data_IF_471339267649
#
_entry.id   IF_471339267649
#
_cell.length_a   1.000
_cell.length_b   1.000
_cell.length_c   1.000
_cell.angle_alpha   90.00
_cell.angle_beta   90.00
_cell.angle_gamma   90.00
#
_symmetry.space_group_name_H-M   'P 1'
#
loop_
_entity.id
_entity.type
_entity.pdbx_description
1 polymer ?
#
# COMPACT_ATOMS: atom_id res chain seq x y z
N UNK A 1 38.76 83.95 -26.90
CA UNK A 1 39.41 83.53 -26.94
C UNK A 1 39.58 81.65 -27.05
N UNK A 2 39.86 81.40 -27.76
CA UNK A 2 40.02 79.54 -28.17
C UNK A 2 38.49 79.21 -27.64
N UNK A 3 37.70 78.46 -28.18
CA UNK A 3 36.99 77.55 -28.35
C UNK A 3 37.77 76.58 -28.50
N UNK A 4 37.08 75.50 -27.67
CA UNK A 4 37.43 74.04 -27.50
C UNK A 4 36.41 72.72 -27.78
N UNK A 5 36.14 72.41 -28.74
CA UNK A 5 34.99 71.71 -29.36
C UNK A 5 35.27 70.28 -28.72
N UNK A 6 34.28 69.88 -28.52
CA UNK A 6 34.04 68.32 -27.16
C UNK A 6 33.06 67.89 -28.14
N UNK A 7 34.11 66.48 -28.99
CA UNK A 7 32.61 65.63 -29.77
C UNK A 7 32.44 64.60 -28.95
N UNK A 8 30.89 64.54 -28.83
CA UNK A 8 30.43 63.28 -28.29
C UNK A 8 30.04 62.34 -29.06
N UNK A 9 30.82 61.09 -28.84
CA UNK A 9 30.84 59.91 -29.54
C UNK A 9 29.24 59.39 -28.90
N UNK A 10 28.34 59.23 -29.77
CA UNK A 10 27.14 58.59 -29.14
C UNK A 10 27.43 56.86 -29.71
N UNK A 11 27.81 56.27 -28.64
CA UNK A 11 27.80 55.06 -28.85
C UNK A 11 26.20 54.03 -29.05
N UNK A 12 25.90 53.63 -30.35
CA UNK A 12 24.43 53.10 -30.32
C UNK A 12 25.04 51.73 -30.52
N UNK A 13 24.64 51.35 -28.92
CA UNK A 13 24.35 49.51 -28.45
C UNK A 13 23.07 49.33 -29.57
N UNK A 14 23.79 48.21 -30.42
CA UNK A 14 22.32 47.35 -30.76
C UNK A 14 22.23 46.39 -29.69
N UNK A 15 21.39 46.24 -29.16
CA UNK A 15 20.72 45.14 -28.33
C UNK A 15 20.05 44.55 -29.42
N UNK A 16 20.61 43.49 -30.07
CA UNK A 16 20.19 42.01 -30.81
C UNK A 16 18.91 41.46 -29.80
N UNK A 17 17.77 41.79 -29.62
CA UNK A 17 16.85 40.47 -28.94
C UNK A 17 16.94 39.14 -30.10
N UNK A 18 17.45 38.30 -29.24
CA UNK A 18 17.32 36.86 -30.08
C UNK A 18 15.83 36.54 -29.79
N UNK A 19 14.82 36.62 -30.36
CA UNK A 19 13.68 36.36 -30.50
C UNK A 19 13.88 34.67 -30.61
N UNK A 20 13.83 33.79 -29.34
CA UNK A 20 13.80 32.39 -30.24
C UNK A 20 12.41 32.18 -30.45
N UNK A 21 12.34 32.38 -31.88
CA UNK A 21 10.83 31.86 -32.12
C UNK A 21 10.73 30.62 -32.00
N UNK A 22 9.91 30.46 -31.08
CA UNK A 22 9.59 29.11 -30.92
C UNK A 22 9.22 28.63 -32.64
N UNK A 23 9.59 27.85 -33.29
CA UNK A 23 8.93 27.05 -34.75
C UNK A 23 7.87 26.42 -34.53
N UNK A 24 6.97 27.05 -34.78
CA UNK A 24 5.68 26.16 -35.36
C UNK A 24 5.42 25.59 -36.22
N UNK A 25 5.06 24.33 -36.11
CA UNK A 25 5.48 23.68 -37.50
C UNK A 25 4.43 24.30 -37.86
N UNK A 26 4.38 24.34 -39.64
CA UNK A 26 3.47 24.42 -40.54
C UNK A 26 2.57 23.83 -40.37
N UNK A 27 1.08 23.56 -41.10
CA UNK A 27 -0.35 22.80 -40.97
C UNK A 27 0.59 22.12 -41.59
N UNK A 28 1.25 21.59 -42.81
CA UNK A 28 1.42 20.71 -43.73
C UNK A 28 2.63 19.75 -42.93
N UNK A 29 3.15 20.33 -42.21
CA UNK A 29 4.54 19.45 -41.43
C UNK A 29 3.47 18.96 -40.27
N UNK A 30 2.60 19.70 -39.17
CA UNK A 30 1.51 18.89 -38.41
C UNK A 30 1.50 17.17 -39.05
N UNK A 31 0.38 17.50 -40.03
CA UNK A 31 0.15 16.89 -40.99
C UNK A 31 0.66 15.01 -41.32
N UNK A 32 2.19 15.80 -41.86
CA UNK A 32 3.00 14.83 -41.93
C UNK A 32 3.40 13.54 -41.04
N UNK A 33 3.73 15.04 -39.37
CA UNK A 33 3.86 14.33 -38.47
C UNK A 33 3.13 13.26 -37.85
N UNK A 34 1.79 13.41 -37.75
CA UNK A 34 0.49 12.83 -37.52
C UNK A 34 0.57 11.66 -38.07
N UNK A 35 1.06 11.78 -39.39
CA UNK A 35 0.58 10.44 -40.46
C UNK A 35 1.62 9.61 -40.37
N UNK A 36 3.16 9.99 -40.16
CA UNK A 36 4.38 8.86 -39.47
C UNK A 36 3.50 8.51 -38.72
N UNK A 37 3.35 9.21 -36.83
CA UNK A 37 2.87 8.77 -36.14
C UNK A 37 2.28 7.49 -36.18
N UNK A 38 1.08 7.62 -36.79
CA UNK A 38 0.00 6.99 -36.97
C UNK A 38 0.28 5.96 -37.97
N UNK A 39 0.88 5.62 -38.80
CA UNK A 39 1.42 4.33 -39.64
C UNK A 39 2.50 3.84 -38.58
N UNK A 40 2.93 4.79 -38.26
CA UNK A 40 4.32 3.72 -37.24
C UNK A 40 3.78 3.09 -36.41
N UNK A 41 2.87 3.43 -35.36
CA UNK A 41 2.14 2.90 -34.35
C UNK A 41 1.27 1.87 -34.80
N UNK A 42 0.97 1.61 -36.33
CA UNK A 42 -0.30 0.80 -36.52
C UNK A 42 0.67 -0.21 -37.02
N UNK A 43 2.09 0.11 -37.81
CA UNK A 43 2.62 -0.83 -38.22
C UNK A 43 3.50 -1.60 -37.12
N UNK A 44 3.68 -1.04 -36.09
CA UNK A 44 4.39 -1.47 -35.10
C UNK A 44 3.90 -1.21 -33.18
N UNK A 45 2.56 -1.89 -33.08
CA UNK A 45 1.84 -1.91 -32.51
C UNK A 45 2.38 -2.56 -30.91
N UNK A 46 3.17 -3.29 -30.85
CA UNK A 46 4.16 -3.57 -29.98
C UNK A 46 4.68 -2.52 -28.78
N UNK A 47 5.00 -1.21 -29.83
CA UNK A 47 5.64 -0.07 -28.78
C UNK A 47 4.39 0.70 -28.14
N UNK A 48 2.88 0.34 -27.97
CA UNK A 48 2.42 0.73 -27.40
C UNK A 48 2.26 0.00 -26.01
N UNK A 49 2.23 -1.74 -26.53
CA UNK A 49 2.78 -2.47 -25.14
C UNK A 49 3.62 -2.36 -24.46
N UNK A 50 5.27 -1.66 -24.85
CA UNK A 50 6.24 -1.58 -23.94
C UNK A 50 5.96 -0.26 -23.51
N UNK A 51 5.47 0.54 -23.85
CA UNK A 51 5.35 1.94 -23.13
C UNK A 51 4.13 2.20 -21.99
N UNK A 52 3.57 1.47 -22.32
CA UNK A 52 2.43 0.35 -21.48
C UNK A 52 3.31 0.13 -20.15
N UNK A 53 4.25 -0.75 -20.54
CA UNK A 53 4.64 -1.76 -19.70
C UNK A 53 5.77 -0.55 -18.75
N UNK A 54 6.17 0.13 -19.42
CA UNK A 54 7.39 1.32 -18.55
C UNK A 54 6.58 2.23 -17.83
N UNK A 55 5.44 2.75 -18.68
CA UNK A 55 4.79 3.54 -17.62
C UNK A 55 4.33 2.50 -16.13
N UNK A 56 3.85 1.78 -16.40
CA UNK A 56 3.61 0.85 -14.86
C UNK A 56 4.47 0.31 -13.93
N UNK A 57 5.78 0.35 -14.88
CA UNK A 57 6.73 -0.14 -13.93
C UNK A 57 7.59 1.31 -13.12
N UNK A 58 7.36 2.24 -13.59
CA UNK A 58 7.68 3.72 -13.40
C UNK A 58 6.71 4.24 -12.21
N UNK A 59 5.36 4.10 -12.33
CA UNK A 59 4.25 3.90 -11.32
C UNK A 59 4.55 3.00 -9.83
N UNK A 60 4.45 1.68 -10.49
CA UNK A 60 5.37 0.90 -9.15
C UNK A 60 6.71 1.50 -8.63
N UNK A 61 7.83 1.65 -9.10
CA UNK A 61 8.57 2.27 -8.40
C UNK A 61 8.18 3.54 -7.71
N UNK A 62 7.72 4.46 -8.01
CA UNK A 62 7.02 5.71 -7.48
C UNK A 62 6.41 5.33 -6.52
N UNK A 63 5.52 4.56 -6.16
CA UNK A 63 4.45 4.21 -5.03
C UNK A 63 5.49 3.65 -3.94
N UNK A 64 6.73 2.62 -4.63
CA UNK A 64 6.59 1.85 -3.24
C UNK A 64 7.72 2.98 -2.97
N UNK A 65 8.71 3.71 -3.33
CA UNK A 65 9.40 4.88 -2.78
C UNK A 65 8.50 5.81 -1.88
N UNK A 66 7.07 6.19 -2.00
CA UNK A 66 6.38 6.79 -1.67
C UNK A 66 5.80 5.80 0.02
N UNK A 67 5.64 4.74 -0.39
CA UNK A 67 5.11 4.16 0.89
C UNK A 67 6.15 3.53 1.22
N UNK A 68 7.53 3.70 1.02
CA UNK A 68 8.93 3.10 1.88
C UNK A 68 9.15 4.30 2.65
N UNK A 69 8.93 5.77 2.42
CA UNK A 69 8.87 6.56 3.17
C UNK A 69 8.07 7.18 4.60
N UNK A 70 6.69 7.14 3.75
CA UNK A 70 5.61 7.03 4.96
C UNK A 70 5.48 5.41 6.02
N UNK A 71 5.93 4.75 5.80
CA UNK A 71 6.53 3.64 6.81
C UNK A 71 7.71 3.42 7.22
N UNK A 72 8.54 4.08 6.95
CA UNK A 72 9.60 4.70 7.59
C UNK A 72 9.49 5.43 8.81
N UNK A 73 8.57 6.40 8.41
CA UNK A 73 8.16 8.00 9.27
C UNK A 73 7.08 7.20 10.44
N UNK A 74 6.33 6.10 10.32
CA UNK A 74 5.01 5.63 10.81
C UNK A 74 5.48 3.87 11.53
N UNK A 75 7.23 3.61 11.30
CA UNK A 75 7.03 2.28 11.77
C UNK A 75 6.83 1.60 13.20
N UNK A 76 6.68 3.00 14.21
CA UNK A 76 6.34 2.80 15.60
C UNK A 76 4.48 2.20 15.65
N UNK A 77 4.05 2.97 15.06
CA UNK A 77 2.33 3.10 14.73
C UNK A 77 1.79 2.05 13.91
N UNK A 78 2.49 1.41 12.66
CA UNK A 78 2.40 0.04 11.91
C UNK A 78 2.70 -0.59 13.04
N UNK A 79 3.90 -0.92 13.93
CA UNK A 79 4.02 -1.98 14.98
C UNK A 79 3.16 -2.10 16.16
N UNK A 80 2.56 -0.77 16.90
CA UNK A 80 2.19 -1.33 18.27
C UNK A 80 0.97 -2.25 18.33
N UNK A 81 0.48 -2.13 17.33
CA UNK A 81 -0.65 -3.25 17.58
C UNK A 81 -0.39 -4.85 17.94
N UNK A 82 -1.57 -5.00 19.15
CA UNK A 82 -1.50 -6.00 20.06
C UNK A 82 -2.57 -6.86 19.92
N UNK A 83 -3.26 -6.44 19.67
CA UNK A 83 -4.82 -6.95 19.41
C UNK A 83 -5.19 -8.15 18.63
N UNK A 84 -4.69 -7.49 16.89
CA UNK A 84 -5.07 -8.22 15.82
C UNK A 84 -3.59 -8.88 15.51
N UNK A 85 -3.22 -9.57 16.16
CA UNK A 85 -2.02 -10.08 15.85
C UNK A 85 -1.56 -11.65 15.84
N UNK A 86 -0.70 -12.38 15.02
CA UNK A 86 -0.20 -13.44 15.13
C UNK A 86 1.54 -13.44 15.21
N UNK A 87 1.44 -15.52 15.39
CA UNK A 87 2.88 -15.00 15.35
C UNK A 87 4.08 -14.96 16.98
N UNK A 88 5.14 -14.97 16.15
CA UNK A 88 6.46 -14.41 17.00
C UNK A 88 6.61 -13.00 17.36
N UNK A 89 6.41 -12.61 18.96
CA UNK A 89 6.50 -10.98 19.48
C UNK A 89 7.97 -10.68 19.23
N UNK A 90 8.71 -11.66 19.35
CA UNK A 90 10.20 -10.85 19.06
C UNK A 90 10.63 -11.24 17.93
N UNK A 91 9.70 -11.16 16.76
CA UNK A 91 9.60 -11.49 15.13
C UNK A 91 11.13 -10.57 14.61
N UNK A 92 12.02 -11.45 14.02
CA UNK A 92 12.80 -10.61 13.19
C UNK A 92 12.03 -10.28 11.78
N UNK A 93 11.42 -10.58 11.09
CA UNK A 93 10.16 -10.00 10.17
C UNK A 93 9.33 -9.93 10.47
N UNK A 94 8.02 -8.60 10.68
CA UNK A 94 6.88 -8.41 10.86
C UNK A 94 6.41 -8.01 8.97
N UNK A 95 5.18 -8.65 9.09
CA UNK A 95 4.76 -8.38 7.94
C UNK A 95 3.34 -8.17 8.65
N UNK A 96 2.38 -6.60 7.93
CA UNK A 96 1.67 -6.23 8.25
C UNK A 96 0.71 -6.33 6.99
N UNK A 97 -0.72 -6.90 7.16
CA UNK A 97 -1.60 -6.94 5.88
C UNK A 97 -2.83 -6.04 6.30
N UNK A 98 -3.61 -5.11 5.12
CA UNK A 98 -4.24 -4.87 5.30
C UNK A 98 -5.54 -5.07 4.30
N UNK A 99 -6.48 -5.62 4.85
CA UNK A 99 -7.32 -6.97 4.28
C UNK A 99 -8.99 -6.41 4.75
N UNK A 100 -9.42 -7.17 3.55
CA UNK A 100 -11.09 -7.24 4.23
C UNK A 100 -11.87 -8.63 3.82
N UNK A 101 -12.89 -8.89 4.50
CA UNK A 101 -13.65 -10.08 4.92
C UNK A 101 -14.39 -10.68 3.03
N UNK A 102 -15.13 -9.47 2.95
CA UNK A 102 -15.51 -9.53 2.17
C UNK A 102 -14.56 -10.00 0.34
N UNK A 103 -13.06 -9.26 0.48
CA UNK A 103 -12.48 -9.36 -0.47
C UNK A 103 -11.99 -10.82 -0.77
N UNK A 104 -12.64 -11.56 -2.17
CA UNK A 104 -11.94 -12.48 -2.82
C UNK A 104 -10.20 -12.52 -2.92
N UNK A 105 -9.75 -11.56 -2.93
CA UNK A 105 -8.25 -11.60 -2.83
C UNK A 105 -7.93 -12.22 -1.51
N UNK A 106 -8.16 -11.35 -0.58
CA UNK A 106 -7.88 -11.34 0.81
C UNK A 106 -8.48 -13.12 1.64
N UNK A 107 -9.35 -13.28 0.83
CA UNK A 107 -9.99 -14.73 1.08
C UNK A 107 -8.86 -16.24 0.48
N UNK A 108 -8.58 -15.89 -0.69
CA UNK A 108 -7.47 -16.41 -1.30
C UNK A 108 -5.89 -16.19 -0.87
N UNK A 109 -5.44 -15.27 0.24
CA UNK A 109 -4.60 -15.12 0.85
C UNK A 109 -4.77 -15.86 1.99
N UNK A 110 -5.47 -16.00 2.59
CA UNK A 110 -5.88 -16.03 4.27
C UNK A 110 -5.34 -17.80 4.42
N UNK A 111 -5.38 -18.70 3.26
CA UNK A 111 -4.40 -19.85 3.81
C UNK A 111 -3.12 -19.84 3.84
N UNK A 112 -2.64 -19.23 2.39
CA UNK A 112 -1.13 -18.40 2.10
C UNK A 112 -0.85 -18.35 3.73
N UNK A 113 -1.54 -17.21 4.34
CA UNK A 113 -0.45 -16.72 5.35
C UNK A 113 -0.90 -17.30 6.63
N UNK A 114 -1.34 -17.99 6.70
CA UNK A 114 -1.80 -19.70 7.42
C UNK A 114 -0.38 -20.40 7.56
N UNK A 115 -0.52 -20.48 6.18
CA UNK A 115 1.15 -21.55 5.86
C UNK A 115 2.18 -20.69 6.42
N UNK A 116 2.06 -19.37 5.56
CA UNK A 116 3.83 -18.49 6.11
C UNK A 116 3.71 -18.49 7.25
N UNK A 117 2.53 -18.28 8.34
CA UNK A 117 2.93 -18.67 9.98
C UNK A 117 3.65 -19.85 10.23
N UNK A 118 3.06 -20.83 9.58
CA UNK A 118 3.43 -22.23 9.97
C UNK A 118 4.94 -22.59 9.67
N UNK A 119 5.17 -21.95 8.62
CA UNK A 119 6.53 -22.55 8.06
C UNK A 119 7.44 -21.09 8.84
N UNK A 120 7.32 -20.33 9.49
CA UNK A 120 8.52 -19.23 9.78
C UNK A 120 8.20 -19.22 10.82
N UNK A 121 8.96 -19.36 11.82
CA UNK A 121 8.75 -19.19 13.80
C UNK A 121 9.14 -17.40 13.75
N UNK A 122 10.03 -16.89 12.65
CA UNK A 122 10.59 -15.71 13.56
C UNK A 122 9.95 -15.00 12.20
N UNK A 123 8.48 -14.88 12.40
CA UNK A 123 7.56 -13.93 11.70
C UNK A 123 6.72 -13.43 12.55
N UNK A 124 6.16 -12.21 12.45
CA UNK A 124 4.69 -11.65 12.90
C UNK A 124 4.30 -11.50 11.74
N UNK A 125 2.46 -11.18 11.92
CA UNK A 125 1.39 -10.55 11.23
C UNK A 125 1.01 -9.65 11.97
N UNK A 126 0.53 -8.55 11.67
CA UNK A 126 0.19 -7.08 11.77
C UNK A 126 -1.44 -7.45 11.09
N UNK A 127 -2.43 -7.86 11.43
CA UNK A 127 -3.40 -7.87 10.52
C UNK A 127 -4.51 -6.49 10.84
N UNK A 128 -4.27 -5.52 9.83
CA UNK A 128 -4.65 -4.07 9.50
C UNK A 128 -6.23 -4.42 8.98
N UNK A 129 -7.35 -4.41 9.93
CA UNK A 129 -8.86 -4.34 9.67
C UNK A 129 -9.31 -3.32 8.50
N UNK A 130 -9.78 -3.27 7.39
CA UNK A 130 -9.71 -2.37 6.51
C UNK A 130 -10.98 -2.75 5.62
N UNK A 131 -11.97 -2.62 6.18
CA UNK A 131 -13.08 -2.77 5.74
C UNK A 131 -14.02 -2.10 4.49
N UNK A 132 -13.57 -2.18 3.55
CA UNK A 132 -13.91 -1.19 1.98
C UNK A 132 -15.07 -1.62 1.75
N UNK A 133 -15.47 -2.69 1.36
CA UNK A 133 -16.45 -3.57 0.91
C UNK A 133 -17.95 -3.24 1.67
N UNK A 134 -17.98 -2.34 2.46
CA UNK A 134 -19.76 -1.82 3.00
C UNK A 134 -19.80 -2.70 4.92
N UNK A 135 -21.27 -2.82 4.51
CA UNK A 135 -21.41 -2.88 6.70
C UNK A 135 -21.29 -3.96 6.60
N UNK A 136 -21.31 -5.20 5.91
CA UNK A 136 -20.60 -6.35 6.44
C UNK A 136 -19.51 -6.49 6.81
N UNK A 137 -18.57 -6.08 5.86
CA UNK A 137 -17.23 -6.21 6.50
C UNK A 137 -16.81 -5.38 7.23
N UNK A 138 -17.43 -4.17 8.06
CA UNK A 138 -17.39 -3.27 9.07
C UNK A 138 -17.77 -4.12 10.27
N UNK A 139 -18.76 -5.01 10.35
CA UNK A 139 -19.84 -6.06 11.57
C UNK A 139 -18.49 -7.29 11.34
N UNK A 140 -17.90 -7.94 10.45
CA UNK A 140 -16.53 -8.90 10.10
C UNK A 140 -15.22 -8.51 10.90
N UNK A 141 -14.96 -6.73 10.55
CA UNK A 141 -14.05 -6.53 11.38
C UNK A 141 -14.03 -6.49 12.87
N UNK A 142 -15.56 -5.26 13.13
CA UNK A 142 -16.04 -5.71 14.78
C UNK A 142 -15.87 -6.66 15.87
N UNK A 143 -15.88 -8.05 14.88
CA UNK A 143 -16.14 -9.11 15.82
C UNK A 143 -15.05 -9.61 15.81
N UNK A 144 -14.12 -9.27 14.95
CA UNK A 144 -12.75 -10.24 15.11
C UNK A 144 -11.88 -9.19 16.03
N UNK A 145 -11.96 -8.09 15.99
CA UNK A 145 -11.13 -6.96 16.43
C UNK A 145 -11.81 -7.27 18.43
N UNK A 146 -12.68 -7.47 18.32
CA UNK A 146 -13.56 -7.38 19.69
C UNK A 146 -13.49 -9.60 20.48
N UNK A 147 -13.14 -10.22 19.63
CA UNK A 147 -12.53 -11.60 19.53
C UNK A 147 -10.91 -11.40 19.93
N UNK A 148 -10.17 -10.15 19.66
CA UNK A 148 -8.96 -10.16 19.85
C UNK A 148 -8.91 -9.51 21.20
N UNK A 149 -9.62 -8.75 21.95
CA UNK A 149 -9.89 -7.92 23.56
C UNK A 149 -10.28 -9.08 24.41
N UNK A 150 -10.98 -10.40 23.58
CA UNK A 150 -10.30 -11.45 24.20
C UNK A 150 -9.39 -13.02 24.26
N UNK A 151 -8.41 -12.54 23.59
CA UNK A 151 -7.36 -13.11 23.32
C UNK A 151 -7.41 -14.35 21.95
N UNK A 152 -8.53 -13.85 21.47
CA UNK A 152 -9.17 -15.08 20.06
C UNK A 152 -9.76 -14.09 19.11
N UNK A 153 -8.49 -13.64 18.60
CA UNK A 153 -8.39 -12.37 17.32
C UNK A 153 -8.38 -13.40 16.00
N UNK A 154 -7.43 -14.43 16.25
CA UNK A 154 -6.75 -15.62 15.03
C UNK A 154 -7.83 -16.79 14.69
N UNK A 155 -8.61 -17.12 15.99
CA UNK A 155 -9.46 -18.21 15.53
C UNK A 155 -10.59 -17.36 15.41
N UNK A 156 -11.15 -16.13 15.47
CA UNK A 156 -12.31 -15.44 15.08
C UNK A 156 -12.31 -15.14 13.52
N UNK A 157 -10.91 -14.74 13.11
CA UNK A 157 -10.39 -14.24 11.36
C UNK A 157 -10.46 -15.48 10.83
N UNK A 158 -10.17 -16.47 11.15
CA UNK A 158 -10.59 -17.83 10.55
C UNK A 158 -11.99 -18.25 10.30
N UNK A 159 -12.58 -18.14 11.54
CA UNK A 159 -13.90 -18.41 11.32
C UNK A 159 -14.91 -17.90 10.09
N UNK A 160 -14.26 -16.23 10.11
CA UNK A 160 -14.78 -15.09 9.42
C UNK A 160 -14.86 -15.32 8.06
N UNK A 161 -13.61 -15.78 7.60
CA UNK A 161 -13.19 -15.82 6.59
C UNK A 161 -13.33 -17.67 5.91
N UNK A 162 -13.57 -18.41 6.60
CA UNK A 162 -14.40 -19.79 5.86
C UNK A 162 -16.35 -19.73 6.02
N UNK A 163 -16.57 -18.03 6.08
CA UNK A 163 -18.23 -17.96 5.97
C UNK A 163 -18.33 -17.53 4.41
N UNK A 164 -19.53 -18.20 3.69
CA UNK A 164 -19.73 -17.42 2.56
C UNK A 164 -20.38 -16.55 2.35
N UNK A 165 -21.28 -16.03 3.47
CA UNK A 165 -22.04 -14.69 4.07
C UNK A 165 -21.89 -14.61 5.11
N UNK A 166 -21.58 -13.25 5.32
CA UNK A 166 -21.55 -12.72 6.79
C UNK A 166 -22.55 -11.50 7.31
N UNK A 167 -23.50 -12.00 8.29
CA UNK A 167 -24.14 -11.27 8.61
C UNK A 167 -24.01 -11.46 10.65
N UNK A 168 -25.04 -10.58 10.99
CA UNK A 168 -25.27 -10.34 12.54
C UNK A 168 -25.05 -11.60 13.36
N UNK A 169 -26.52 -12.76 12.90
CA UNK A 169 -26.61 -13.91 12.84
C UNK A 169 -25.16 -14.78 13.04
N UNK A 170 -24.39 -14.74 11.86
CA UNK A 170 -23.43 -15.63 11.40
C UNK A 170 -22.36 -14.91 12.58
N UNK A 171 -22.33 -13.90 12.70
CA UNK A 171 -21.28 -13.55 13.73
C UNK A 171 -21.07 -13.89 15.25
N UNK A 172 -22.81 -13.87 15.98
CA UNK A 172 -22.81 -14.02 17.11
C UNK A 172 -22.55 -15.66 17.28
N UNK A 173 -22.42 -16.49 15.90
CA UNK A 173 -22.68 -18.14 16.35
C UNK A 173 -21.57 -18.72 16.11
N UNK A 174 -20.48 -17.14 15.81
CA UNK A 174 -18.96 -17.95 15.49
C UNK A 174 -18.42 -17.39 17.07
N UNK A 175 -18.74 -16.33 17.41
CA UNK A 175 -18.57 -16.02 18.55
C UNK A 175 -18.46 -17.30 19.98
N UNK A 176 -19.68 -17.54 19.65
CA UNK A 176 -20.24 -18.56 20.82
C UNK A 176 -19.70 -19.86 19.92
N UNK A 177 -18.94 -20.25 18.51
CA UNK A 177 -18.37 -21.20 18.85
C UNK A 177 -16.43 -20.94 18.69
N UNK A 178 -16.37 -19.98 19.47
CA UNK A 178 -14.90 -19.59 19.39
C UNK A 178 -14.91 -19.37 21.07
N UNK A 179 -16.02 -19.69 21.85
CA UNK A 179 -16.04 -19.66 22.97
C UNK A 179 -15.93 -18.42 24.06
N UNK A 180 -16.23 -17.18 23.00
CA UNK A 180 -16.36 -15.94 23.46
C UNK A 180 -17.26 -15.84 24.95
N UNK A 181 -17.13 -14.62 25.88
CA UNK A 181 -17.72 -14.32 26.71
C UNK A 181 -18.61 -13.07 25.66
N UNK A 182 -20.06 -13.74 25.62
CA UNK A 182 -20.88 -13.41 24.75
C UNK A 182 -21.13 -12.18 25.35
N UNK A 183 -21.90 -11.49 26.44
CA UNK A 183 -22.06 -10.41 27.44
C UNK A 183 -20.96 -8.98 26.50
N UNK A 184 -20.06 -9.64 27.16
CA UNK A 184 -18.04 -8.77 26.82
C UNK A 184 -18.13 -8.33 25.25
N UNK A 185 -18.35 -9.56 24.44
CA UNK A 185 -18.08 -9.81 23.32
C UNK A 185 -19.13 -8.74 22.25
N UNK A 186 -20.71 -8.56 22.55
CA UNK A 186 -21.69 -7.30 21.87
C UNK A 186 -21.28 -6.16 22.74
N UNK A 187 -20.78 -6.15 23.86
CA UNK A 187 -20.47 -4.96 24.44
C UNK A 187 -19.14 -4.23 23.56
N UNK A 188 -18.33 -4.77 23.48
CA UNK A 188 -16.59 -4.85 22.45
C UNK A 188 -17.21 -4.49 21.09
N UNK A 189 -17.72 -5.12 20.62
CA UNK A 189 -18.22 -4.66 18.91
C UNK A 189 -18.69 -3.56 18.57
N UNK A 190 -19.11 -2.60 19.84
CA UNK A 190 -19.56 -1.31 19.72
C UNK A 190 -18.23 0.04 20.43
N UNK A 191 -17.57 -1.04 21.15
CA UNK A 191 -17.05 -0.03 21.74
C UNK A 191 -16.40 0.96 21.16
N UNK A 192 -15.73 2.19 21.55
CA UNK A 192 -14.43 2.98 21.26
C UNK A 192 -13.72 2.25 20.66
N UNK A 193 -12.93 1.35 21.58
CA UNK A 193 -11.34 0.34 21.04
C UNK A 193 -11.75 -0.37 19.69
N UNK A 194 -12.10 -0.58 19.84
CA UNK A 194 -13.05 -1.20 18.51
C UNK A 194 -13.09 -0.44 17.09
N UNK A 195 -13.91 0.43 17.46
CA UNK A 195 -14.55 1.91 16.43
C UNK A 195 -13.26 2.87 15.72
N UNK A 196 -12.45 2.75 17.28
CA UNK A 196 -10.84 3.84 16.93
C UNK A 196 -9.80 2.68 16.67
N UNK A 197 -9.67 1.64 16.20
CA UNK A 197 -8.41 0.46 16.05
C UNK A 197 -9.33 0.47 13.93
N UNK A 198 -10.14 0.41 14.04
CA UNK A 198 -10.91 0.44 12.53
C UNK A 198 -10.71 2.29 12.08
N UNK A 199 -11.25 2.81 12.65
CA UNK A 199 -10.27 4.61 11.54
C UNK A 199 -9.59 4.92 11.90
N UNK A 200 -8.11 4.30 12.80
CA UNK A 200 -6.96 4.39 12.64
C UNK A 200 -6.10 3.60 11.57
N UNK A 201 -6.77 2.24 11.68
CA UNK A 201 -6.34 1.32 10.08
C UNK A 201 -6.80 2.09 8.96
N UNK A 202 -8.04 2.43 8.47
CA UNK A 202 -7.96 3.65 7.50
C UNK A 202 -7.95 4.92 7.57
N UNK A 203 -7.20 5.53 8.15
CA UNK A 203 -6.70 6.55 8.17
C UNK A 203 -4.79 6.57 7.97
N UNK A 204 -4.45 5.50 8.31
CA UNK A 204 -3.09 4.94 8.30
C UNK A 204 -3.19 4.45 6.33
N UNK A 205 -4.27 3.72 6.23
CA UNK A 205 -4.15 3.45 4.56
C UNK A 205 -4.78 4.24 3.71
N UNK A 206 -5.41 5.24 4.13
CA UNK A 206 -5.69 7.07 2.80
C UNK A 206 -4.17 7.13 2.79
N UNK A 207 -3.46 7.36 4.00
CA UNK A 207 -2.07 8.49 3.99
C UNK A 207 -1.15 7.13 3.31
N UNK A 208 -1.40 5.87 2.92
CA UNK A 208 -0.28 5.69 2.01
C UNK A 208 -1.32 5.44 0.62
N UNK A 209 -2.29 5.67 0.79
CA UNK A 209 -2.79 6.37 -0.71
C UNK A 209 -3.24 4.16 -1.11
N UNK A 210 -3.73 3.45 -0.21
CA UNK A 210 -4.32 2.19 -0.42
C UNK A 210 -5.46 2.57 -0.54
N UNK A 211 -5.87 1.78 -2.43
CA UNK A 211 -7.17 2.06 -2.97
C UNK A 211 -8.07 0.42 -3.11
N UNK A 212 -6.81 -0.13 -2.04
CA UNK A 212 -7.54 -2.11 -2.19
C UNK A 212 -7.22 -3.01 -1.12
N UNK A 213 -7.34 -3.96 -1.37
CA UNK A 213 -7.05 -5.11 -0.68
C UNK A 213 -6.77 -6.18 -1.11
N UNK A 214 -5.94 -7.50 -1.07
CA UNK A 214 -4.99 -6.86 0.37
C UNK A 214 -3.88 -6.24 -0.04
N UNK A 215 -3.39 -5.96 0.29
CA UNK A 215 -1.99 -5.15 1.05
C UNK A 215 -0.85 -5.77 1.31
N UNK A 216 0.47 -5.96 1.28
CA UNK A 216 0.97 -6.23 2.50
C UNK A 216 2.61 -5.39 2.26
N UNK A 217 2.80 -5.50 3.92
CA UNK A 217 4.17 -4.28 3.95
C UNK A 217 4.82 -5.54 5.06
N UNK A 218 6.15 -5.55 4.43
CA UNK A 218 7.19 -6.53 4.90
C UNK A 218 8.37 -5.78 5.62
N UNK A 219 9.04 -6.04 6.57
CA UNK A 219 9.50 -5.18 7.54
C UNK A 219 11.02 -6.07 8.15
N UNK A 220 11.76 -5.29 8.26
CA UNK A 220 12.88 -6.27 9.16
C UNK A 220 12.94 -5.30 10.37
N UNK A 221 12.47 -6.95 11.70
CA UNK A 221 12.02 -6.47 12.91
C UNK A 221 12.57 -7.02 13.91
N UNK A 222 14.16 -7.29 13.67
CA UNK A 222 15.07 -7.91 14.69
C UNK A 222 14.59 -7.59 15.84
N UNK A 223 14.36 -8.53 17.20
CA UNK A 223 14.06 -8.54 18.04
C UNK A 223 12.34 -7.79 18.30
N UNK A 224 12.09 -7.74 17.35
CA UNK A 224 10.80 -7.25 17.11
C UNK A 224 10.53 -5.43 17.34
N UNK A 225 11.51 -4.88 17.00
CA UNK A 225 12.02 -3.43 16.66
C UNK A 225 12.82 -3.11 15.15
N UNK A 226 11.82 -2.44 14.59
CA UNK A 226 11.89 -1.89 12.81
C UNK A 226 13.33 -1.35 13.29
N UNK A 227 14.31 -1.63 12.02
CA UNK A 227 15.21 -1.55 10.92
C UNK A 227 15.14 -0.79 10.48
N UNK A 228 15.33 0.46 10.47
CA UNK A 228 15.04 1.62 9.61
C UNK A 228 16.14 1.58 8.20
N UNK A 229 17.63 0.83 8.79
CA UNK A 229 18.53 0.64 7.85
C UNK A 229 17.90 -0.33 6.07
N UNK A 230 17.15 -1.42 6.81
CA UNK A 230 16.70 -2.47 5.65
C UNK A 230 15.27 -1.93 5.38
N UNK A 231 14.81 -1.49 3.77
CA UNK A 231 13.83 -0.79 3.27
C UNK A 231 12.84 -1.94 3.21
N UNK A 232 11.57 -1.09 3.59
CA UNK A 232 10.54 -1.77 3.50
C UNK A 232 9.57 -2.46 2.14
N UNK A 233 9.21 -3.61 2.29
CA UNK A 233 8.77 -4.07 0.93
C UNK A 233 7.63 -3.82 0.96
N UNK A 234 6.15 -3.18 0.45
CA UNK A 234 5.16 -3.00 0.14
C UNK A 234 4.42 -4.21 -1.13
N UNK A 235 4.02 -4.84 -1.28
CA UNK A 235 3.28 -5.76 -1.85
C UNK A 235 1.64 -5.42 -1.99
N UNK A 236 1.30 -5.02 -3.30
CA UNK A 236 -0.19 -4.36 -3.83
C UNK A 236 -0.69 -5.64 -4.19
N UNK A 237 -1.80 -6.15 -3.78
CA UNK A 237 -2.81 -7.39 -3.99
C UNK A 237 -2.13 -9.20 -3.62
N UNK A 238 -2.64 -9.61 -4.49
CA UNK A 238 -2.52 -11.20 -4.16
C UNK A 238 -0.99 -11.64 -4.64
N UNK A 239 -0.68 -12.48 -3.78
CA UNK A 239 1.05 -12.90 -4.27
C UNK A 239 1.21 -14.55 -3.78
N UNK A 240 2.16 -15.06 -4.23
CA UNK A 240 2.19 -16.79 -4.08
C UNK A 240 2.80 -16.58 -3.13
N UNK A 241 2.49 -18.46 -1.94
CA UNK A 241 3.44 -18.28 -1.21
C UNK A 241 5.05 -18.41 -1.12
N UNK A 242 5.50 -18.75 -2.31
CA UNK A 242 6.96 -18.61 -3.06
C UNK A 242 7.86 -17.30 -3.08
N UNK A 243 6.80 -16.73 -3.53
CA UNK A 243 6.87 -15.36 -4.03
C UNK A 243 7.30 -14.47 -2.55
N UNK A 244 6.54 -14.51 -1.87
CA UNK A 244 6.29 -14.00 -0.21
C UNK A 244 7.40 -14.28 0.47
N UNK A 245 7.87 -15.89 0.49
CA UNK A 245 8.79 -16.35 1.22
C UNK A 245 10.45 -15.82 0.80
N UNK A 246 10.62 -15.39 -0.49
CA UNK A 246 11.68 -15.04 -1.08
C UNK A 246 11.75 -13.25 -0.88
N UNK A 247 10.40 -12.38 -0.86
CA UNK A 247 10.67 -11.18 0.30
C UNK A 247 10.97 -11.55 1.48
N UNK A 248 10.34 -12.37 2.54
CA UNK A 248 10.69 -12.49 3.73
C UNK A 248 12.35 -12.84 3.90
N UNK A 249 12.72 -13.75 3.25
CA UNK A 249 14.28 -14.28 2.97
C UNK A 249 14.90 -12.60 2.96
N UNK A 250 14.66 -12.33 1.65
CA UNK A 250 15.88 -10.64 1.24
C UNK A 250 15.77 -9.53 2.78
N UNK A 251 14.18 -9.87 3.17
CA UNK A 251 14.11 -8.46 4.69
C UNK A 251 14.96 -9.15 5.75
N UNK A 252 15.22 -10.28 5.89
CA UNK A 252 15.69 -11.20 7.26
C UNK A 252 16.98 -11.22 7.03
N UNK A 253 17.67 -11.07 5.44
CA UNK A 253 19.22 -11.36 5.33
C UNK A 253 19.56 -9.64 5.22
N UNK A 254 18.83 -9.11 4.85
CA UNK A 254 19.49 -7.42 4.66
C UNK A 254 20.06 -6.99 6.23
N UNK A 255 21.22 -6.68 6.17
CA UNK A 255 22.23 -5.96 7.15
C UNK A 255 22.37 -4.38 7.13
#
# INVERSE_FOLDING_TARGET
MRLKHVAMLTLSMLAGANTFAADNFSTNQEKMIEKVVHDYLVKNPEVLVEASQALQAKQQKEMQQEASVFIQNNAQTLLSEKITVAGAEKANVTVIEFFDYQCGHCQKMNPIMKELLSKNKNVKVVYREFPIFGKTSIVASQAAIAAGLQGKYVQMQQLLFSEKKIDEKVVMELAKKAGLDMTKFQADMKGQVVNDLINQNRKLAESMKLFGTPVFIVMATPNGQFNSAVQPVLIPGSTSLENFQAMINKVAEAK
#
